data_IF_110752349303
#
_entry.id   IF_110752349303
#
_cell.length_a   1.000
_cell.length_b   1.000
_cell.length_c   1.000
_cell.angle_alpha   90.00
_cell.angle_beta   90.00
_cell.angle_gamma   90.00
#
_symmetry.space_group_name_H-M   'P 1'
#
loop_
_entity.id
_entity.type
_entity.pdbx_description
1 polymer ?
#
# COMPACT_ATOMS: atom_id res chain seq x y z
N UNK A 1 45.67 -6.18 14.42
CA UNK A 1 45.06 -5.86 16.08
C UNK A 1 43.96 -4.24 15.75
N UNK A 2 42.81 -4.34 15.93
CA UNK A 2 42.00 -3.25 15.96
C UNK A 2 40.71 -3.85 16.93
N UNK A 3 41.33 -2.44 17.63
CA UNK A 3 40.54 -2.47 19.22
C UNK A 3 39.07 -1.73 18.97
N UNK A 4 38.35 -3.24 19.65
CA UNK A 4 36.38 -2.56 19.45
C UNK A 4 36.45 -1.33 20.81
N UNK A 5 35.73 -0.63 20.73
CA UNK A 5 35.39 0.63 21.92
C UNK A 5 34.05 -0.11 22.24
N UNK A 6 34.53 -0.40 23.52
CA UNK A 6 33.30 -0.78 24.56
C UNK A 6 32.68 0.45 25.22
N UNK A 7 31.23 0.52 24.76
CA UNK A 7 30.31 1.16 25.31
C UNK A 7 28.98 1.18 25.51
N UNK A 8 29.02 0.94 26.65
CA UNK A 8 27.71 0.61 27.62
C UNK A 8 26.83 1.60 27.14
N UNK A 9 25.71 2.51 27.01
CA UNK A 9 24.44 2.99 27.11
C UNK A 9 22.95 2.27 27.58
N UNK A 10 23.19 2.06 29.12
CA UNK A 10 21.71 2.26 29.67
C UNK A 10 20.27 2.50 28.71
N UNK A 11 19.63 1.20 28.70
CA UNK A 11 18.05 1.06 28.26
C UNK A 11 17.58 2.18 29.56
N UNK A 12 16.63 3.00 29.46
CA UNK A 12 15.54 3.49 30.19
C UNK A 12 14.74 2.86 29.79
N UNK A 13 13.77 2.11 30.53
CA UNK A 13 12.52 1.42 30.49
C UNK A 13 11.33 2.71 29.98
N UNK A 14 10.81 2.55 29.34
CA UNK A 14 9.10 3.23 29.02
C UNK A 14 9.23 3.92 27.93
N UNK A 15 10.10 3.97 27.03
CA UNK A 15 9.40 4.39 26.13
C UNK A 15 9.11 3.46 24.61
N UNK A 16 8.08 3.02 24.40
CA UNK A 16 7.21 2.34 23.62
C UNK A 16 6.89 3.46 22.19
N UNK A 17 8.04 4.17 21.77
CA UNK A 17 8.15 4.58 20.62
C UNK A 17 8.12 3.73 19.91
N UNK A 18 6.88 3.91 18.91
CA UNK A 18 6.45 3.29 17.30
C UNK A 18 7.78 3.11 16.17
N UNK A 19 8.77 2.11 16.77
CA UNK A 19 9.01 1.48 15.65
C UNK A 19 8.63 0.86 15.01
N UNK A 20 7.52 1.40 13.36
CA UNK A 20 8.19 1.26 12.33
C UNK A 20 7.55 2.03 11.28
N UNK A 21 8.59 2.96 11.31
CA UNK A 21 8.19 3.53 9.46
C UNK A 21 8.51 2.23 8.77
N UNK A 22 8.38 1.28 8.27
CA UNK A 22 8.58 1.11 7.34
C UNK A 22 9.35 1.99 5.86
N UNK A 23 10.39 1.69 5.07
CA UNK A 23 10.91 2.41 3.98
C UNK A 23 9.81 2.73 3.30
N UNK A 24 9.46 3.91 2.29
CA UNK A 24 8.59 4.37 1.65
C UNK A 24 8.59 3.09 0.90
N UNK A 25 6.98 2.28 0.51
CA UNK A 25 6.78 1.24 0.10
C UNK A 25 7.42 1.49 -1.45
N UNK A 26 8.25 1.36 -2.36
CA UNK A 26 8.66 1.61 -3.28
C UNK A 26 7.45 1.04 -4.62
N UNK A 27 6.84 1.76 -5.19
CA UNK A 27 5.77 1.81 -6.28
C UNK A 27 6.87 1.97 -7.24
N UNK A 28 6.85 0.94 -8.23
CA UNK A 28 7.40 1.07 -9.55
C UNK A 28 6.96 1.90 -10.80
N UNK A 29 7.50 2.24 -11.71
CA UNK A 29 7.07 3.31 -12.58
C UNK A 29 6.07 2.53 -13.42
N UNK A 30 4.94 3.63 -13.71
CA UNK A 30 3.88 3.13 -14.31
C UNK A 30 4.00 2.39 -15.81
N UNK A 31 4.96 2.58 -16.32
CA UNK A 31 5.69 2.01 -17.55
C UNK A 31 5.83 0.38 -17.60
N UNK A 32 6.28 0.05 -16.66
CA UNK A 32 6.74 -1.41 -16.22
C UNK A 32 6.24 -2.77 -15.59
N UNK A 33 4.84 -1.78 -15.63
CA UNK A 33 3.63 -2.81 -15.15
C UNK A 33 2.23 -2.72 -16.09
N UNK A 34 1.03 -3.69 -16.36
CA UNK A 34 -0.14 -4.03 -16.57
C UNK A 34 -0.99 -2.78 -16.02
N UNK A 35 -1.33 -1.81 -16.99
CA UNK A 35 -2.20 -0.87 -16.67
C UNK A 35 -3.14 -1.55 -15.26
N UNK A 36 -3.72 -2.54 -15.01
CA UNK A 36 -4.50 -3.06 -14.12
C UNK A 36 -3.77 -2.64 -12.51
N UNK A 37 -2.31 -3.21 -12.65
CA UNK A 37 -2.02 -3.24 -11.34
C UNK A 37 -1.47 -2.12 -11.11
N UNK A 38 -1.20 -0.95 -12.15
CA UNK A 38 -1.54 0.66 -11.07
C UNK A 38 -2.47 1.25 -11.05
N UNK A 39 -3.67 1.03 -11.21
CA UNK A 39 -4.84 1.17 -11.25
C UNK A 39 -5.29 0.62 -9.63
N UNK A 40 -4.87 -0.84 -9.51
CA UNK A 40 -5.22 -1.41 -8.43
C UNK A 40 -4.39 -0.99 -6.94
N UNK A 41 -3.71 -0.58 -7.22
CA UNK A 41 -2.45 -0.27 -6.14
C UNK A 41 -3.05 1.03 -5.00
N UNK A 42 -3.34 1.97 -6.00
CA UNK A 42 -4.22 3.29 -4.91
C UNK A 42 -5.65 2.75 -4.59
N UNK A 43 -6.50 1.88 -5.08
CA UNK A 43 -7.57 1.10 -4.56
C UNK A 43 -7.20 0.37 -3.69
N UNK A 44 -6.56 -0.49 -3.53
CA UNK A 44 -6.37 -1.54 -2.65
C UNK A 44 -5.59 -0.83 -1.37
N UNK A 45 -4.70 0.32 -1.17
CA UNK A 45 -4.66 1.03 -0.60
C UNK A 45 -5.45 2.11 0.74
N UNK A 46 -6.37 2.30 -0.38
CA UNK A 46 -7.41 2.96 0.03
C UNK A 46 -8.41 2.04 0.68
N UNK A 47 -8.74 1.19 0.46
CA UNK A 47 -9.36 0.43 1.15
C UNK A 47 -9.07 0.11 2.78
N UNK A 48 -7.69 -0.53 2.79
CA UNK A 48 -6.91 -0.83 4.00
C UNK A 48 -6.96 0.21 4.65
N UNK A 49 -7.15 1.74 4.63
CA UNK A 49 -7.04 3.05 5.38
C UNK A 49 -8.85 3.08 6.05
N UNK A 50 -9.68 2.70 5.11
CA UNK A 50 -11.31 2.57 5.30
C UNK A 50 -11.43 1.42 6.20
N UNK A 51 -10.87 0.35 6.14
CA UNK A 51 -10.79 -0.61 7.19
C UNK A 51 -9.80 -0.58 8.24
N UNK A 52 -9.02 -0.40 8.15
CA UNK A 52 -8.10 0.41 9.51
C UNK A 52 -8.30 1.20 10.60
N UNK A 53 -9.30 2.72 10.16
CA UNK A 53 -9.01 3.96 10.69
C UNK A 53 -10.36 4.08 11.28
N UNK A 54 -10.53 5.05 12.23
CA UNK A 54 -12.08 5.12 12.97
C UNK A 54 -12.70 5.97 11.49
N UNK A 55 -14.12 6.09 11.58
CA UNK A 55 -14.69 6.75 10.30
C UNK A 55 -14.37 8.43 10.68
N UNK A 56 -14.51 8.97 11.78
CA UNK A 56 -13.60 10.28 11.70
C UNK A 56 -12.25 10.87 11.42
N UNK A 57 -11.18 9.46 11.18
CA UNK A 57 -10.21 10.35 10.54
C UNK A 57 -9.88 9.53 9.29
N UNK A 58 -10.52 8.74 8.79
CA UNK A 58 -10.57 7.98 7.25
C UNK A 58 -10.45 9.37 6.49
N UNK A 59 -11.17 10.48 5.79
CA UNK A 59 -11.14 11.74 5.25
C UNK A 59 -9.26 12.04 4.99
N UNK A 60 -8.84 12.51 6.24
CA UNK A 60 -7.65 13.11 6.36
C UNK A 60 -6.24 12.11 5.81
N UNK A 61 -6.46 10.62 6.19
CA UNK A 61 -5.80 9.45 5.76
C UNK A 61 -5.64 9.27 4.14
N UNK A 62 -7.06 9.00 3.70
CA UNK A 62 -7.08 9.30 2.11
C UNK A 62 -6.49 10.30 1.74
N UNK A 63 -7.10 11.53 1.99
CA UNK A 63 -6.40 12.71 1.60
C UNK A 63 -4.50 12.75 1.49
N UNK A 64 -3.79 12.51 2.76
CA UNK A 64 -2.44 12.10 2.71
C UNK A 64 -2.44 11.34 2.09
N UNK A 65 -3.02 9.89 1.81
CA UNK A 65 -2.56 9.17 0.63
C UNK A 65 -2.85 9.49 -0.45
N UNK A 66 -4.02 10.61 -0.95
CA UNK A 66 -3.19 10.70 -2.38
C UNK A 66 -2.35 11.83 -2.82
N UNK A 67 -1.98 13.07 -1.67
CA UNK A 67 -1.14 13.79 -2.10
C UNK A 67 0.69 12.79 -2.01
N UNK A 68 0.62 11.69 -1.54
CA UNK A 68 1.41 10.80 -1.57
C UNK A 68 1.39 10.08 -2.96
N UNK A 69 0.83 9.74 -3.31
CA UNK A 69 0.56 9.29 -4.77
C UNK A 69 1.34 10.02 -5.94
N UNK A 70 0.22 11.36 -5.66
CA UNK A 70 0.76 12.35 -6.84
C UNK A 70 2.00 13.02 -6.83
N UNK A 71 3.05 13.01 -5.49
CA UNK A 71 4.49 13.00 -5.04
C UNK A 71 5.05 12.15 -5.93
N UNK A 72 4.61 10.78 -6.21
CA UNK A 72 4.97 9.74 -6.81
C UNK A 72 5.02 9.69 -8.24
N UNK A 73 4.49 10.20 -8.74
CA UNK A 73 3.76 10.67 -10.40
C UNK A 73 2.59 9.57 -10.70
N UNK A 74 2.35 9.51 -9.79
CA UNK A 74 0.88 9.37 -10.25
C UNK A 74 0.01 9.94 -10.82
N UNK A 75 -1.03 9.34 -11.59
CA UNK A 75 -1.87 10.56 -12.25
C UNK A 75 -3.35 10.99 -11.58
N UNK A 76 -3.14 12.14 -11.52
CA UNK A 76 -4.26 12.74 -10.24
C UNK A 76 -5.30 12.08 -10.21
N UNK A 77 -6.31 11.91 -11.80
CA UNK A 77 -7.25 11.47 -12.11
C UNK A 77 -7.70 10.22 -11.62
N UNK A 78 -6.71 9.28 -11.59
CA UNK A 78 -6.92 8.00 -11.75
C UNK A 78 -6.71 7.75 -9.66
N UNK A 79 -5.95 7.98 -9.42
CA UNK A 79 -5.58 8.10 -8.20
C UNK A 79 -6.99 8.70 -7.25
N UNK A 80 -8.15 9.62 -7.68
CA UNK A 80 -8.66 10.74 -7.28
C UNK A 80 -9.94 9.64 -7.46
N UNK A 81 -10.09 8.96 -8.40
CA UNK A 81 -11.44 7.63 -9.01
C UNK A 81 -11.28 6.43 -7.94
N UNK A 82 -9.91 6.32 -8.05
CA UNK A 82 -9.63 4.82 -7.21
C UNK A 82 -10.07 5.20 -5.73
N UNK A 83 -9.74 6.00 -5.22
CA UNK A 83 -9.99 6.28 -3.53
C UNK A 83 -11.58 6.35 -3.71
N UNK A 84 -12.48 7.33 -4.34
CA UNK A 84 -13.66 7.45 -4.80
C UNK A 84 -14.18 6.10 -4.71
N UNK A 85 -13.68 5.23 -5.57
CA UNK A 85 -14.45 3.70 -5.59
C UNK A 85 -14.19 3.04 -4.41
N UNK A 86 -13.22 3.21 -3.66
CA UNK A 86 -12.91 2.33 -2.91
C UNK A 86 -13.88 2.91 -1.43
N UNK A 87 -14.34 4.37 -1.05
CA UNK A 87 -15.02 4.99 -0.47
C UNK A 87 -16.86 4.43 -0.66
N UNK A 88 -16.80 4.01 -1.63
CA UNK A 88 -18.62 3.54 -1.97
C UNK A 88 -18.51 1.67 -1.32
N UNK A 89 -17.55 1.42 -0.54
CA UNK A 89 -17.41 0.10 -0.14
C UNK A 89 -17.14 0.34 1.92
N UNK A 90 -18.25 -0.02 2.61
CA UNK A 90 -18.20 0.61 4.21
C UNK A 90 -17.38 -0.20 5.03
N UNK A 91 -17.50 0.15 5.93
CA UNK A 91 -16.07 0.08 6.54
C UNK A 91 -16.72 -1.62 7.53
N UNK A 92 -18.11 -1.50 7.55
CA UNK A 92 -18.60 -2.91 8.22
C UNK A 92 -18.14 -3.89 7.04
N UNK A 93 -18.54 -3.69 5.42
CA UNK A 93 -18.69 -4.83 4.71
C UNK A 93 -16.78 -5.19 4.15
N UNK A 94 -16.42 -4.09 4.58
CA UNK A 94 -14.55 -4.44 4.95
C UNK A 94 -13.88 -5.64 5.83
N UNK A 95 -14.97 -5.47 6.85
CA UNK A 95 -14.68 -5.78 8.31
C UNK A 95 -15.35 -7.58 7.98
N UNK A 96 -16.16 -7.61 7.91
CA UNK A 96 -16.69 -8.95 7.19
C UNK A 96 -15.49 -9.99 6.63
N UNK A 97 -15.19 -11.07 7.24
CA UNK A 97 -14.69 -12.03 6.65
C UNK A 97 -15.28 -12.86 5.38
N UNK A 98 -15.11 -12.65 4.22
CA UNK A 98 -15.63 -13.48 3.05
C UNK A 98 -14.95 -14.81 2.91
N UNK A 99 -15.61 -15.71 3.24
CA UNK A 99 -15.03 -17.04 2.75
C UNK A 99 -14.42 -16.81 1.33
N UNK A 100 -13.47 -17.81 1.23
CA UNK A 100 -12.52 -18.16 0.33
C UNK A 100 -13.38 -19.29 -0.36
N UNK A 101 -13.79 -19.44 -1.62
CA UNK A 101 -13.86 -20.67 -2.65
C UNK A 101 -12.61 -21.36 -2.80
N UNK A 102 -12.81 -22.69 -2.75
CA UNK A 102 -11.42 -23.55 -2.73
C UNK A 102 -11.72 -23.65 -4.66
N UNK A 103 -10.60 -22.73 -4.87
CA UNK A 103 -10.16 -22.80 -6.68
C UNK A 103 -9.17 -23.60 -7.05
N UNK A 104 -9.07 -24.91 -7.65
CA UNK A 104 -8.13 -25.72 -8.31
C UNK A 104 -7.37 -25.28 -9.40
N UNK A 105 -7.55 -24.18 -9.78
CA UNK A 105 -6.62 -23.53 -11.07
C UNK A 105 -5.56 -23.70 -10.58
N UNK A 106 -4.88 -23.95 -11.66
CA UNK A 106 -3.24 -23.54 -11.48
C UNK A 106 -2.87 -22.73 -11.71
N UNK A 107 -2.11 -21.55 -11.54
CA UNK A 107 -1.93 -20.38 -11.78
C UNK A 107 -0.83 -20.18 -12.69
N UNK A 108 -1.40 -19.40 -13.95
CA UNK A 108 -0.33 -19.05 -15.23
C UNK A 108 0.51 -17.46 -15.20
N UNK A 109 1.73 -17.87 -14.22
CA UNK A 109 2.57 -17.32 -14.51
C UNK A 109 3.65 -16.31 -15.57
N UNK A 110 3.30 -15.19 -16.17
CA UNK A 110 3.55 -14.99 -17.07
C UNK A 110 4.56 -13.51 -16.61
N UNK A 111 5.42 -13.47 -17.31
CA UNK A 111 6.53 -12.41 -16.62
C UNK A 111 6.02 -11.12 -17.79
N UNK A 112 5.64 -9.82 -17.33
CA UNK A 112 5.44 -9.15 -18.03
C UNK A 112 6.48 -8.16 -18.12
N UNK A 113 7.08 -7.98 -19.36
CA UNK A 113 8.34 -7.29 -19.06
C UNK A 113 7.52 -5.63 -20.70
N UNK A 114 7.67 -4.35 -20.66
CA UNK A 114 7.50 -3.82 -21.17
C UNK A 114 8.03 -3.28 -22.44
N UNK A 115 9.24 -4.15 -22.46
CA UNK A 115 10.07 -4.36 -23.68
C UNK A 115 10.04 -5.42 -24.55
N UNK A 116 8.65 -6.07 -23.73
CA UNK A 116 8.49 -7.26 -24.94
C UNK A 116 7.15 -6.59 -25.17
N UNK A 117 6.98 -6.21 -26.51
CA UNK A 117 5.85 -6.22 -27.19
C UNK A 117 5.20 -7.58 -27.16
N UNK A 118 3.92 -7.07 -26.79
CA UNK A 118 2.78 -7.96 -27.15
C UNK A 118 2.45 -8.55 -28.09
N UNK A 119 2.41 -10.00 -27.83
CA UNK A 119 2.36 -10.67 -29.48
C UNK A 119 0.80 -10.66 -29.25
#
# INVERSE_FOLDING_TARGET
MYKSPKGTIDLKPNSIQSQLTPTPIFYPHPQCHPKHTFTCIPYSQALRVIRNCSEENTSHHLSELNKQFIRRGYSSHVVKEQIHNAQQLSRDDLLTYKQKENNTRVPLVITYSPILYSI
#
